data_IF_750980817166
#
_entry.id   IF_750980817166
#
_cell.length_a   1.000
_cell.length_b   1.000
_cell.length_c   1.000
_cell.angle_alpha   90.00
_cell.angle_beta   90.00
_cell.angle_gamma   90.00
#
_symmetry.space_group_name_H-M   'P 1'
#
loop_
_entity.id
_entity.type
_entity.pdbx_description
1 polymer ?
#
# COMPACT_ATOMS: atom_id res chain seq x y z
N UNK A 1 2.64 -14.13 -22.00
CA UNK A 1 1.84 -13.29 -20.82
C UNK A 1 2.19 -14.40 -20.06
N UNK A 2 3.02 -13.88 -18.83
CA UNK A 2 3.21 -14.35 -17.52
C UNK A 2 2.33 -13.85 -16.53
N UNK A 3 1.78 -14.52 -16.04
CA UNK A 3 0.40 -14.57 -14.76
C UNK A 3 1.66 -14.15 -13.94
N UNK A 4 1.21 -12.72 -13.08
CA UNK A 4 2.12 -12.53 -12.24
C UNK A 4 1.37 -12.58 -10.84
N UNK A 5 1.34 -13.58 -9.89
CA UNK A 5 0.17 -14.03 -8.57
C UNK A 5 1.24 -12.86 -7.37
N UNK A 6 1.54 -12.12 -8.26
CA UNK A 6 1.65 -10.79 -6.92
C UNK A 6 0.68 -10.23 -6.01
N UNK A 7 0.79 -10.22 -4.73
CA UNK A 7 -0.19 -9.42 -3.58
C UNK A 7 -0.74 -8.35 -4.76
N UNK A 8 -0.05 -7.54 -5.21
CA UNK A 8 -0.12 -6.16 -5.86
C UNK A 8 -1.12 -5.83 -7.51
N UNK A 9 -1.00 -7.27 -7.74
CA UNK A 9 -2.05 -7.32 -8.96
C UNK A 9 -3.15 -7.95 -8.38
N UNK A 10 -3.01 -9.25 -7.40
CA UNK A 10 -4.28 -9.61 -6.68
C UNK A 10 -5.33 -9.06 -6.04
N UNK A 11 -4.93 -8.31 -5.32
CA UNK A 11 -5.47 -7.14 -4.46
C UNK A 11 -6.65 -6.17 -5.32
N UNK A 12 -5.62 -5.56 -6.12
CA UNK A 12 -6.83 -4.80 -7.45
C UNK A 12 -7.85 -5.40 -8.12
N UNK A 13 -7.70 -6.63 -8.32
CA UNK A 13 -8.59 -7.61 -8.89
C UNK A 13 -9.21 -7.60 -8.02
N UNK A 14 -9.17 -8.50 -6.46
CA UNK A 14 -10.21 -8.85 -5.51
C UNK A 14 -10.89 -7.81 -5.30
N UNK A 15 -10.41 -6.54 -5.10
CA UNK A 15 -11.44 -5.45 -4.83
C UNK A 15 -12.27 -5.20 -5.73
N UNK A 16 -11.83 -4.78 -7.30
CA UNK A 16 -12.79 -4.59 -8.23
C UNK A 16 -13.98 -6.05 -8.26
N UNK A 17 -13.52 -6.86 -8.12
CA UNK A 17 -14.84 -7.98 -8.21
C UNK A 17 -15.65 -8.21 -6.87
N UNK A 18 -15.60 -7.82 -5.80
CA UNK A 18 -15.81 -8.00 -4.75
C UNK A 18 -16.82 -6.59 -4.21
N UNK A 19 -18.43 -6.89 -4.23
CA UNK A 19 -19.22 -5.91 -3.60
C UNK A 19 -19.23 -5.88 -2.28
N UNK A 20 -19.09 -6.59 -1.56
CA UNK A 20 -18.49 -6.90 0.21
C UNK A 20 -17.88 -5.78 -0.16
N UNK A 21 -16.54 -6.70 -0.27
CA UNK A 21 -15.45 -5.87 -0.27
C UNK A 21 -15.13 -3.79 0.12
N UNK A 22 -15.76 -3.78 -1.37
CA UNK A 22 -16.65 -2.89 -1.45
C UNK A 22 -16.80 -1.93 -0.49
N UNK A 23 -18.34 -1.98 -0.39
CA UNK A 23 -19.04 -1.91 0.53
C UNK A 23 -18.59 -1.37 2.03
N UNK A 24 -17.82 -2.65 2.84
CA UNK A 24 -16.98 -2.72 4.37
C UNK A 24 -15.72 -1.28 3.73
N UNK A 25 -15.06 -1.69 2.88
CA UNK A 25 -13.59 -0.63 3.02
C UNK A 25 -13.67 0.48 2.20
N UNK A 26 -14.85 1.08 1.55
CA UNK A 26 -15.23 2.56 1.24
C UNK A 26 -15.49 3.38 2.56
N UNK A 27 -15.87 2.67 3.64
CA UNK A 27 -15.84 3.81 4.76
C UNK A 27 -15.02 3.91 5.05
N UNK A 28 -14.60 4.68 6.48
CA UNK A 28 -13.68 5.18 6.83
C UNK A 28 -13.34 4.47 8.19
N UNK A 29 -13.36 3.10 8.33
CA UNK A 29 -13.27 2.23 9.31
C UNK A 29 -12.03 1.57 10.13
N UNK A 30 -10.82 2.29 9.15
CA UNK A 30 -9.79 1.41 9.74
C UNK A 30 -8.57 2.73 10.42
N UNK A 31 -8.20 2.49 10.92
CA UNK A 31 -7.56 3.20 11.52
C UNK A 31 -8.71 3.67 13.10
N UNK A 32 -9.81 2.89 12.99
CA UNK A 32 -11.19 3.62 14.33
C UNK A 32 -10.78 2.06 15.17
N UNK A 33 -10.49 2.86 16.55
CA UNK A 33 -10.68 2.20 17.67
C UNK A 33 -11.65 1.32 18.21
N UNK A 34 -12.76 1.38 17.70
CA UNK A 34 -13.89 1.25 17.31
C UNK A 34 -14.50 0.17 16.33
N UNK A 35 -13.58 -0.16 15.67
CA UNK A 35 -13.34 -1.01 14.25
C UNK A 35 -12.44 -1.71 13.81
N UNK A 36 -11.64 -1.04 12.72
CA UNK A 36 -10.23 -1.74 12.79
C UNK A 36 -9.31 -1.23 13.16
N UNK A 37 -8.21 -1.58 14.19
CA UNK A 37 -7.06 -0.16 14.44
C UNK A 37 -6.47 -0.66 13.66
N UNK A 38 -5.29 0.94 13.96
CA UNK A 38 -4.41 1.06 12.87
C UNK A 38 -2.94 1.55 13.80
N UNK A 39 -1.84 1.71 13.34
CA UNK A 39 -1.19 2.18 14.00
C UNK A 39 -0.71 3.46 13.16
N UNK A 40 -0.77 3.75 11.55
CA UNK A 40 0.04 3.96 11.09
C UNK A 40 -1.07 4.85 10.06
N UNK A 41 -2.35 4.62 10.50
CA UNK A 41 -3.72 5.15 9.53
C UNK A 41 -4.64 5.51 10.76
N UNK A 42 -5.51 6.54 10.11
CA UNK A 42 -6.19 7.29 11.27
C UNK A 42 -7.53 7.18 10.52
N UNK A 43 -8.90 6.84 10.85
CA UNK A 43 -9.94 7.17 9.56
C UNK A 43 -10.08 6.93 8.35
N UNK A 44 -9.25 5.93 7.98
CA UNK A 44 -8.94 5.38 6.76
C UNK A 44 -9.67 4.79 6.08
N UNK A 45 -10.36 5.38 4.63
CA UNK A 45 -11.12 3.93 3.69
C UNK A 45 -9.76 4.02 2.76
N UNK A 46 -9.79 1.96 2.40
CA UNK A 46 -9.30 1.40 1.43
C UNK A 46 -10.00 1.58 0.20
N UNK A 47 -10.57 1.92 -0.10
CA UNK A 47 -11.85 1.68 -1.55
C UNK A 47 -11.80 3.32 -1.74
N UNK A 48 -11.45 3.82 -2.67
CA UNK A 48 -11.72 4.94 -3.69
C UNK A 48 -11.80 4.00 -4.87
N UNK A 49 -12.41 5.01 -5.75
CA UNK A 49 -12.72 4.80 -6.85
C UNK A 49 -12.30 6.30 -8.03
N UNK A 50 -11.73 5.82 -8.84
CA UNK A 50 -11.54 6.99 -10.13
C UNK A 50 -11.97 6.47 -11.59
N UNK A 51 -12.77 6.65 -12.24
CA UNK A 51 -13.51 6.48 -13.14
C UNK A 51 -14.47 4.91 -13.10
N UNK A 52 -14.77 4.97 -11.85
CA UNK A 52 -15.45 3.30 -12.16
C UNK A 52 -15.01 2.40 -11.37
N UNK A 53 -13.17 1.96 -11.53
CA UNK A 53 -12.52 1.57 -11.29
C UNK A 53 -11.92 1.26 -9.81
N UNK A 54 -11.97 0.44 -9.01
CA UNK A 54 -11.22 0.93 -7.67
C UNK A 54 -9.76 1.17 -7.75
N UNK A 55 -9.02 2.07 -7.08
CA UNK A 55 -7.93 2.66 -7.17
C UNK A 55 -7.31 1.59 -6.45
N UNK A 56 -5.96 1.62 -7.07
CA UNK A 56 -4.63 0.66 -6.03
C UNK A 56 -4.39 0.91 -4.90
N UNK A 57 -4.48 0.44 -3.65
CA UNK A 57 -4.34 0.48 -2.21
C UNK A 57 -3.14 1.17 -2.27
N UNK A 58 -1.98 0.49 -2.87
CA UNK A 58 -0.28 0.53 -3.41
C UNK A 58 -0.50 1.87 -3.62
N UNK A 59 -1.05 2.90 -4.62
CA UNK A 59 -0.85 3.89 -5.35
C UNK A 59 -1.36 5.26 -4.07
N UNK A 60 -1.86 4.68 -3.18
CA UNK A 60 -2.51 6.11 -1.84
C UNK A 60 -1.34 5.72 -1.08
N UNK A 61 -0.74 5.57 -0.58
CA UNK A 61 0.77 5.25 -0.17
C UNK A 61 1.67 6.88 -0.04
N UNK A 62 2.15 7.23 0.71
CA UNK A 62 2.92 8.42 0.80
C UNK A 62 4.36 7.96 0.05
N UNK A 63 4.97 8.74 -0.83
CA UNK A 63 6.53 8.14 -1.55
C UNK A 63 7.63 8.47 -0.66
N UNK A 64 8.16 7.01 -0.88
CA UNK A 64 9.29 7.52 0.29
C UNK A 64 10.40 7.77 0.08
N UNK A 65 10.51 8.65 -1.44
CA UNK A 65 11.72 9.53 -1.90
C UNK A 65 11.07 10.92 -2.55
N UNK A 66 10.04 11.68 -1.40
CA UNK A 66 9.79 12.89 -2.12
C UNK A 66 10.53 13.90 -2.69
N UNK A 67 11.97 14.23 -1.63
CA UNK A 67 12.79 15.18 -1.90
C UNK A 67 13.94 14.58 -2.93
N UNK A 68 14.39 13.38 -3.34
CA UNK A 68 15.25 13.08 -4.01
C UNK A 68 15.25 13.78 -5.51
N UNK A 69 16.29 14.82 -5.94
CA UNK A 69 16.17 15.06 -7.22
C UNK A 69 16.61 13.90 -8.29
N UNK A 70 15.23 13.85 -9.38
CA UNK A 70 15.21 13.09 -10.54
C UNK A 70 16.84 12.38 -11.23
N UNK A 71 17.65 13.39 -10.98
CA UNK A 71 19.00 12.95 -11.91
C UNK A 71 19.46 12.04 -10.70
N UNK A 72 19.42 11.91 -9.69
CA UNK A 72 19.98 10.90 -8.45
C UNK A 72 18.93 9.50 -8.52
N UNK A 73 18.12 9.99 -8.76
CA UNK A 73 16.99 8.57 -9.17
C UNK A 73 17.12 7.92 -10.46
N UNK A 74 18.12 8.78 -11.39
CA UNK A 74 18.20 7.81 -12.80
C UNK A 74 19.38 6.77 -12.06
N UNK A 75 20.00 6.35 -11.39
CA UNK A 75 20.78 5.48 -10.62
C UNK A 75 19.85 3.99 -9.96
N UNK A 76 18.37 4.44 -9.90
CA UNK A 76 17.37 3.59 -8.88
C UNK A 76 16.59 3.23 -10.23
N UNK A 77 16.60 2.35 -10.76
CA UNK A 77 15.91 1.83 -11.79
C UNK A 77 14.07 2.63 -11.75
N UNK A 78 13.53 3.39 -12.80
CA UNK A 78 12.48 4.08 -13.09
C UNK A 78 10.81 3.14 -11.84
N UNK A 79 11.30 2.57 -11.43
CA UNK A 79 10.25 2.28 -9.97
C UNK A 79 10.02 2.82 -8.21
N UNK A 80 9.86 4.07 -8.37
CA UNK A 80 9.75 4.81 -7.07
C UNK A 80 8.40 5.31 -6.40
N UNK A 81 7.34 4.39 -7.68
CA UNK A 81 6.26 4.12 -6.68
C UNK A 81 6.44 2.77 -5.79
N UNK A 82 6.06 3.38 -3.91
CA UNK A 82 5.63 1.94 -3.30
C UNK A 82 4.96 0.21 -3.98
N UNK A 83 4.59 0.15 -5.10
CA UNK A 83 4.29 -0.57 -5.82
C UNK A 83 5.18 -1.83 -6.08
N UNK A 84 6.37 -1.85 -5.79
CA UNK A 84 7.38 -2.65 -5.84
C UNK A 84 8.35 -2.92 -4.34
N UNK A 85 8.05 -4.19 -4.19
CA UNK A 85 8.84 -4.64 -2.65
C UNK A 85 10.58 -4.51 -3.08
N UNK A 86 11.03 -4.08 -3.75
CA UNK A 86 12.29 -3.98 -4.35
C UNK A 86 12.52 -2.17 -3.32
N UNK A 87 11.49 -1.24 -3.63
CA UNK A 87 12.15 -0.23 -2.95
C UNK A 87 11.85 0.08 -2.12
N UNK A 88 10.85 -0.82 -1.37
CA UNK A 88 11.19 -0.99 0.36
C UNK A 88 12.56 -1.62 1.13
N UNK A 89 12.58 -2.89 0.31
CA UNK A 89 13.66 -2.99 0.98
C UNK A 89 15.39 -2.16 0.55
N UNK A 90 15.22 -1.38 -0.69
CA UNK A 90 16.05 -0.43 -0.93
C UNK A 90 16.15 0.72 0.35
N UNK A 91 14.86 1.77 0.59
CA UNK A 91 14.97 2.20 1.34
C UNK A 91 15.11 1.80 3.09
N UNK A 92 14.48 0.78 3.73
CA UNK A 92 15.51 -0.06 4.68
C UNK A 92 17.08 0.08 4.31
N UNK A 93 17.69 -0.36 3.29
CA UNK A 93 19.11 -0.44 3.62
C UNK A 93 19.70 0.87 3.54
N UNK A 94 18.82 2.07 3.14
CA UNK A 94 19.65 3.53 2.93
C UNK A 94 19.29 3.70 4.58
N UNK A 95 18.05 3.46 5.22
CA UNK A 95 18.09 4.19 6.74
C UNK A 95 19.48 3.35 7.35
N UNK A 96 20.26 2.43 7.10
CA UNK A 96 20.75 1.70 7.85
C UNK A 96 22.09 2.35 7.56
N UNK A 97 22.44 2.89 6.15
CA UNK A 97 23.61 3.11 5.59
C UNK A 97 24.29 4.41 5.02
N UNK A 98 23.08 4.72 4.99
CA UNK A 98 23.43 6.51 4.13
C UNK A 98 23.49 7.46 5.46
N UNK A 99 24.16 8.28 5.06
CA UNK A 99 24.07 9.49 6.22
C UNK A 99 22.33 10.45 5.47
N UNK A 100 21.69 11.02 6.20
CA UNK A 100 20.41 11.78 6.31
C UNK A 100 20.08 12.12 7.31
N UNK A 101 19.15 13.24 6.91
CA UNK A 101 18.81 14.22 8.12
C UNK A 101 17.44 13.94 8.69
N UNK A 102 17.39 14.26 9.89
CA UNK A 102 15.86 13.14 10.79
C UNK A 102 14.91 13.69 9.95
N UNK A 103 14.48 14.70 9.30
CA UNK A 103 13.36 14.38 8.66
C UNK A 103 13.33 13.53 7.38
N UNK A 104 14.30 13.52 6.75
CA UNK A 104 14.18 12.09 5.72
C UNK A 104 13.94 11.21 6.54
N UNK A 105 14.84 11.15 7.16
CA UNK A 105 14.58 9.63 8.15
C UNK A 105 13.08 9.37 8.88
N UNK A 106 12.84 10.12 8.94
CA UNK A 106 11.39 10.00 9.73
C UNK A 106 10.18 9.86 8.58
N UNK A 107 10.66 10.60 7.11
CA UNK A 107 9.78 10.50 6.22
C UNK A 107 9.39 8.98 5.39
N UNK A 108 10.90 8.75 5.74
CA UNK A 108 11.25 7.17 5.10
C UNK A 108 10.44 6.10 6.00
N UNK A 109 10.84 6.34 7.48
CA UNK A 109 10.34 5.42 8.26
C UNK A 109 8.57 5.15 8.33
N UNK A 110 7.87 6.44 8.33
CA UNK A 110 6.51 6.84 8.04
C UNK A 110 5.87 5.47 7.01
N UNK A 111 6.96 6.31 5.59
CA UNK A 111 6.06 5.28 4.25
C UNK A 111 6.36 3.97 4.80
N UNK A 112 7.65 3.46 5.25
CA UNK A 112 7.50 2.20 5.12
C UNK A 112 6.59 1.09 6.53
N UNK A 113 6.26 1.79 7.54
CA UNK A 113 5.14 1.17 8.00
C UNK A 113 4.39 1.75 7.27
N UNK A 114 3.54 2.34 6.69
CA UNK A 114 2.20 2.24 5.97
C UNK A 114 2.47 1.47 4.80
N UNK A 115 3.04 1.21 4.18
CA UNK A 115 3.61 -0.08 3.13
C UNK A 115 3.37 -1.42 3.90
N UNK A 116 4.16 -1.86 4.79
CA UNK A 116 4.50 -2.97 5.86
C UNK A 116 2.57 -3.72 6.27
N UNK A 117 2.11 -2.41 6.82
CA UNK A 117 0.74 -2.78 7.23
C UNK A 117 0.01 -2.58 6.51
N UNK A 118 -0.60 -2.03 4.98
CA UNK A 118 -0.66 -2.15 4.22
C UNK A 118 -0.47 -3.66 3.44
N UNK A 119 0.61 -4.44 3.31
CA UNK A 119 1.23 -5.43 2.90
C UNK A 119 0.35 -6.59 3.40
N UNK A 120 0.48 -6.65 5.07
CA UNK A 120 -0.24 -7.28 6.13
C UNK A 120 -1.77 -7.09 5.71
N UNK A 121 -2.82 -6.29 5.26
CA UNK A 121 -3.75 -6.13 5.30
C UNK A 121 -4.51 -6.78 4.00
N UNK A 122 -3.66 -6.37 2.72
CA UNK A 122 -4.14 -7.21 1.94
C UNK A 122 -3.97 -8.43 1.67
N UNK A 123 -3.44 -9.24 2.46
CA UNK A 123 -3.47 -10.39 2.58
C UNK A 123 -5.17 -10.79 3.15
N UNK A 124 -5.66 -10.09 4.45
CA UNK A 124 -7.01 -9.91 4.92
C UNK A 124 -8.12 -9.84 3.72
N UNK A 125 -7.89 -8.64 2.88
CA UNK A 125 -8.89 -8.46 2.87
C UNK A 125 -9.10 -9.56 1.09
N UNK A 126 -8.04 -10.04 0.64
CA UNK A 126 -8.12 -10.85 -0.64
C UNK A 126 -8.85 -12.55 0.31
N UNK A 127 -8.53 -12.85 1.59
CA UNK A 127 -8.87 -13.08 2.33
C UNK A 127 -10.54 -13.50 2.77
N UNK A 128 -10.87 -12.62 2.87
CA UNK A 128 -12.40 -11.92 2.81
C UNK A 128 -13.15 -12.02 1.74
N UNK A 129 -12.68 -11.96 0.51
CA UNK A 129 -12.95 -11.53 -0.83
C UNK A 129 -13.31 -13.05 -1.46
N UNK A 130 -12.41 -13.82 -0.75
CA UNK A 130 -12.81 -14.91 -1.13
C UNK A 130 -13.84 -16.37 -0.08
N UNK A 131 -13.67 -15.66 1.06
CA UNK A 131 -14.08 -16.29 1.61
C UNK A 131 -15.91 -16.02 1.42
N UNK A 132 -16.34 -14.44 1.39
CA UNK A 132 -17.99 -14.40 0.71
C UNK A 132 -17.74 -14.83 -0.41
N UNK A 133 -16.78 -14.85 -1.76
CA UNK A 133 -17.77 -15.97 -2.58
C UNK A 133 -17.61 -17.02 -2.76
N UNK A 134 -17.22 -18.24 -1.79
CA UNK A 134 -17.08 -19.05 -1.39
C UNK A 134 -18.74 -19.41 -0.56
N UNK A 135 -19.60 -18.69 -0.26
CA UNK A 135 -21.00 -17.99 0.76
C UNK A 135 -21.74 -17.79 -0.07
N UNK A 136 -21.42 -17.43 -1.59
CA UNK A 136 -22.74 -17.07 -2.28
C UNK A 136 -22.69 -18.44 -3.42
#
# INVERSE_FOLDING_TARGET
MGGSNSIKKVLPAILNASEFLQAKYSMPIYGDDDHIPSRNFERWAWIAHEEGIVIDPYQRLPRMFADIPEDDLELLSESDMLNEGGAAMTAYARLQFEDMTEYERREIIRALLKYCELDTFAMVMIYEGWREMLRA
#
